data_IF_534413238568
#
_entry.id   IF_534413238568
#
_cell.length_a   1.000
_cell.length_b   1.000
_cell.length_c   1.000
_cell.angle_alpha   90.00
_cell.angle_beta   90.00
_cell.angle_gamma   90.00
#
_symmetry.space_group_name_H-M   'P 1'
#
loop_
_entity.id
_entity.type
_entity.pdbx_description
1 polymer ?
#
# COMPACT_ATOMS: atom_id res chain seq x y z
N UNK A 1 -3.55 -11.73 16.41
CA UNK A 1 -2.68 -10.51 15.14
C UNK A 1 -2.56 -9.12 16.31
N UNK A 2 -3.38 -8.46 16.42
CA UNK A 2 -3.36 -6.95 17.07
C UNK A 2 -1.88 -7.51 18.34
N UNK A 3 -2.45 -8.19 19.31
CA UNK A 3 -1.69 -8.61 20.23
C UNK A 3 -0.18 -8.81 20.15
N UNK A 4 -0.23 -9.59 18.89
CA UNK A 4 1.21 -9.89 18.73
C UNK A 4 1.95 -8.46 17.95
N UNK A 5 1.57 -7.60 16.98
CA UNK A 5 1.57 -5.94 16.75
C UNK A 5 1.96 -5.12 17.98
N UNK A 6 1.40 -5.32 19.04
CA UNK A 6 1.61 -4.49 19.88
C UNK A 6 2.58 -5.00 20.72
N UNK A 7 2.95 -6.57 21.06
CA UNK A 7 4.10 -6.73 22.07
C UNK A 7 5.51 -6.66 21.27
N UNK A 8 5.43 -6.57 20.21
CA UNK A 8 6.58 -6.00 18.85
C UNK A 8 7.01 -4.64 19.07
N UNK A 9 5.91 -3.66 18.92
CA UNK A 9 6.54 -2.52 19.29
C UNK A 9 6.58 -1.99 20.47
N UNK A 10 6.00 -2.51 21.98
CA UNK A 10 6.55 -2.33 23.08
C UNK A 10 8.03 -2.42 23.02
N UNK A 11 8.27 -3.71 22.73
CA UNK A 11 9.58 -4.35 23.06
C UNK A 11 10.66 -3.58 22.06
N UNK A 12 10.70 -3.41 20.88
CA UNK A 12 11.43 -2.28 20.01
C UNK A 12 11.28 -1.71 19.67
N UNK A 13 10.46 -0.75 20.24
CA UNK A 13 10.11 1.04 19.81
C UNK A 13 9.90 0.98 18.28
N UNK A 14 10.84 1.99 18.03
CA UNK A 14 11.16 2.50 16.86
C UNK A 14 11.15 1.24 15.93
N UNK A 15 11.96 0.51 16.03
CA UNK A 15 12.44 -0.74 14.88
C UNK A 15 11.29 -1.29 14.97
N UNK A 16 11.21 -1.77 16.01
CA UNK A 16 9.65 -2.92 15.81
C UNK A 16 8.32 -2.09 14.82
N UNK A 17 8.21 -0.71 14.33
CA UNK A 17 7.30 -0.10 13.97
C UNK A 17 8.39 -0.10 12.34
N UNK A 18 9.37 0.16 12.28
CA UNK A 18 9.95 0.08 10.79
C UNK A 18 9.89 -1.44 10.21
N UNK A 19 10.09 -2.63 11.06
CA UNK A 19 10.08 -4.19 10.64
C UNK A 19 8.81 -3.92 10.11
N UNK A 20 7.59 -3.83 11.34
CA UNK A 20 6.36 -3.81 10.89
C UNK A 20 5.54 -3.74 9.59
N UNK A 21 6.25 -2.31 9.23
CA UNK A 21 5.32 -1.33 8.26
C UNK A 21 6.45 -2.13 7.07
N UNK A 22 6.94 -2.33 6.73
CA UNK A 22 8.37 -2.82 6.08
C UNK A 22 7.73 -4.44 5.34
N UNK A 23 7.05 -5.07 6.74
CA UNK A 23 6.56 -6.21 6.55
C UNK A 23 5.10 -6.31 5.75
N UNK A 24 4.64 -5.13 6.25
CA UNK A 24 3.02 -4.65 5.66
C UNK A 24 3.16 -4.31 4.28
N UNK A 25 3.95 -3.96 4.01
CA UNK A 25 4.02 -3.25 2.65
C UNK A 25 4.85 -4.32 1.51
N UNK A 26 5.40 -5.50 2.31
CA UNK A 26 5.51 -6.98 1.06
C UNK A 26 4.49 -7.97 1.44
N UNK A 27 3.97 -7.81 2.58
CA UNK A 27 3.23 -8.71 2.91
C UNK A 27 1.87 -8.07 3.26
N UNK A 28 0.73 -7.77 2.43
CA UNK A 28 -0.31 -6.73 2.89
C UNK A 28 -1.59 -7.33 3.85
N UNK A 29 -1.81 -8.21 4.34
CA UNK A 29 -2.82 -8.65 5.17
C UNK A 29 -2.36 -8.40 6.72
N UNK A 30 -1.14 -7.17 6.79
CA UNK A 30 -0.99 -6.96 7.95
C UNK A 30 -1.75 -5.38 7.98
N UNK A 31 -2.56 -4.93 8.94
CA UNK A 31 -3.08 -3.74 8.80
C UNK A 31 -2.11 -2.40 8.81
N UNK A 32 -2.01 -1.40 8.56
CA UNK A 32 -0.69 -0.72 8.72
C UNK A 32 -1.64 0.26 9.75
N UNK A 33 -2.79 0.58 9.74
CA UNK A 33 -3.68 1.35 10.22
C UNK A 33 -3.30 1.29 11.90
N UNK A 34 -3.17 -0.13 12.33
CA UNK A 34 -3.21 -0.54 13.35
C UNK A 34 -1.92 -0.35 14.29
N UNK A 35 -0.71 -0.70 13.38
CA UNK A 35 0.71 -0.21 13.86
C UNK A 35 0.50 1.16 14.02
N UNK A 36 0.30 1.84 13.36
CA UNK A 36 0.65 3.72 13.27
C UNK A 36 -0.42 4.18 14.52
N UNK A 37 -1.85 3.72 14.37
CA UNK A 37 -2.49 4.14 15.36
C UNK A 37 -2.33 3.85 16.95
N UNK A 38 -1.70 2.49 16.99
CA UNK A 38 -1.13 2.03 18.28
C UNK A 38 0.28 2.97 18.61
N UNK A 39 0.93 3.24 17.38
CA UNK A 39 2.32 3.87 17.58
C UNK A 39 2.25 4.98 18.04
N UNK A 40 1.03 6.33 17.59
CA UNK A 40 0.65 7.11 18.29
C UNK A 40 -0.02 7.39 19.26
N UNK A 41 -0.60 6.12 19.96
CA UNK A 41 -0.75 5.77 21.50
C UNK A 41 0.66 5.91 22.30
N UNK A 42 1.69 4.64 21.73
CA UNK A 42 2.97 4.64 22.49
C UNK A 42 3.55 6.05 22.82
N UNK A 43 3.49 7.48 21.84
CA UNK A 43 4.14 8.45 21.69
C UNK A 43 3.44 9.21 22.83
N UNK A 44 2.09 9.29 23.19
CA UNK A 44 1.26 9.69 24.46
C UNK A 44 1.58 9.00 25.63
N UNK A 45 1.87 7.80 25.84
CA UNK A 45 2.29 7.35 26.91
C UNK A 45 3.62 6.82 27.46
N UNK A 46 5.07 7.24 26.39
CA UNK A 46 6.00 7.49 26.51
C UNK A 46 6.74 8.63 26.49
N UNK A 47 7.69 9.00 27.61
CA UNK A 47 8.35 10.55 27.13
C UNK A 47 9.52 9.66 26.34
N UNK A 48 10.10 9.03 25.75
CA UNK A 48 11.13 7.89 25.12
C UNK A 48 10.82 8.20 23.68
N UNK A 49 9.53 8.03 23.46
CA UNK A 49 8.61 8.08 21.98
C UNK A 49 8.46 9.55 21.42
N UNK A 50 8.67 9.28 20.22
CA UNK A 50 8.24 11.15 19.82
C UNK A 50 7.44 10.82 18.44
N UNK A 51 6.45 11.64 18.21
CA UNK A 51 5.69 11.78 16.62
C UNK A 51 6.74 11.48 15.72
N UNK A 52 7.63 12.42 15.70
CA UNK A 52 8.67 12.45 14.66
C UNK A 52 9.90 11.30 14.49
N UNK A 53 10.05 10.64 15.47
CA UNK A 53 10.83 9.07 15.88
C UNK A 53 10.04 7.86 15.26
N UNK A 54 8.71 8.29 15.49
CA UNK A 54 7.53 7.42 14.74
C UNK A 54 7.39 7.32 13.63
N UNK A 55 7.32 8.45 12.93
CA UNK A 55 6.68 9.06 11.45
C UNK A 55 7.99 8.51 10.94
N UNK A 56 9.52 8.70 11.51
CA UNK A 56 10.33 8.26 10.63
C UNK A 56 10.84 7.33 10.37
N UNK A 57 10.28 6.10 11.17
CA UNK A 57 10.69 4.77 11.45
C UNK A 57 9.56 4.15 10.65
N UNK A 58 8.39 4.70 10.23
CA UNK A 58 7.09 3.67 9.91
C UNK A 58 7.81 4.28 8.18
N UNK A 59 7.80 5.62 8.33
CA UNK A 59 7.76 5.79 6.64
C UNK A 59 9.12 5.47 5.95
N UNK A 60 10.50 4.97 6.72
CA UNK A 60 11.51 4.18 5.98
C UNK A 60 11.81 2.71 6.00
N UNK A 61 10.52 2.28 6.78
CA UNK A 61 9.71 1.03 6.98
C UNK A 61 8.59 1.11 5.57
N UNK A 62 7.59 1.69 5.48
CA UNK A 62 7.05 1.88 3.88
C UNK A 62 7.97 2.12 2.62
N UNK A 63 8.73 2.89 2.87
CA UNK A 63 9.67 3.51 1.48
C UNK A 63 10.51 1.86 1.02
N UNK A 64 10.96 1.41 2.61
CA UNK A 64 12.19 0.40 1.97
C UNK A 64 11.49 -0.97 1.07
N UNK A 65 9.90 -1.14 1.87
CA UNK A 65 8.68 -1.91 1.39
C UNK A 65 8.68 -2.03 -0.29
N UNK A 66 8.11 -0.55 -0.46
CA UNK A 66 7.86 0.05 -1.62
C UNK A 66 8.79 -0.22 -2.86
N UNK A 67 10.00 -0.02 -2.20
CA UNK A 67 11.45 -0.49 -3.12
C UNK A 67 11.50 -1.45 -3.60
N UNK A 68 11.22 -2.71 -2.50
CA UNK A 68 11.31 -4.49 -3.02
C UNK A 68 10.59 -4.51 -4.02
N UNK A 69 9.15 -3.90 -3.56
CA UNK A 69 7.64 -4.32 -4.26
C UNK A 69 8.44 -3.62 -6.01
N UNK A 70 8.82 -2.33 -6.08
CA UNK A 70 8.71 -1.78 -7.21
C UNK A 70 10.08 -2.86 -8.07
N UNK A 71 10.96 -3.15 -7.45
CA UNK A 71 11.91 -3.70 -8.20
C UNK A 71 11.46 -5.53 -8.67
N UNK A 72 10.94 -6.32 -7.75
CA UNK A 72 10.00 -7.19 -7.85
C UNK A 72 9.29 -6.97 -9.41
N UNK A 73 8.30 -6.08 -9.36
CA UNK A 73 7.88 -5.26 -10.70
C UNK A 73 9.02 -5.44 -12.09
N UNK A 74 9.89 -4.95 -11.71
CA UNK A 74 10.99 -4.20 -12.31
C UNK A 74 11.43 -5.21 -12.77
N UNK A 75 12.01 -6.68 -12.39
CA UNK A 75 12.80 -7.89 -12.92
C UNK A 75 11.61 -8.79 -13.46
N UNK A 76 10.25 -8.39 -12.89
CA UNK A 76 9.37 -9.13 -14.09
C UNK A 76 8.96 -8.57 -15.18
N UNK A 77 9.31 -7.20 -15.23
CA UNK A 77 9.00 -6.68 -16.80
C UNK A 77 8.09 -7.20 -17.37
N UNK A 78 7.48 -6.30 -18.65
CA UNK A 78 6.52 -6.25 -19.05
C UNK A 78 6.31 -7.57 -20.19
N UNK A 79 7.97 -7.85 -20.76
CA UNK A 79 7.89 -8.84 -21.64
C UNK A 79 7.51 -10.03 -20.68
N UNK A 80 8.01 -10.73 -19.48
CA UNK A 80 7.38 -11.75 -18.94
C UNK A 80 5.70 -11.84 -18.62
N UNK A 81 5.68 -10.82 -18.52
CA UNK A 81 3.85 -10.57 -18.27
C UNK A 81 2.91 -11.37 -19.73
N UNK A 82 3.74 -10.41 -20.79
CA UNK A 82 3.45 -10.80 -22.07
C UNK A 82 3.49 -12.13 -22.61
N UNK A 83 4.73 -13.33 -21.70
CA UNK A 83 4.70 -13.94 -22.42
C UNK A 83 3.95 -15.29 -21.20
N UNK A 84 3.21 -14.76 -20.46
CA UNK A 84 2.42 -15.46 -19.05
C UNK A 84 0.96 -15.24 -20.18
N UNK A 85 0.75 -14.08 -20.34
CA UNK A 85 -0.20 -13.75 -21.44
C UNK A 85 -0.84 -14.56 -22.38
N UNK A 86 0.46 -15.00 -22.95
CA UNK A 86 0.25 -15.52 -24.44
C UNK A 86 -0.33 -16.76 -23.86
N UNK A 87 0.30 -17.39 -23.01
CA UNK A 87 0.09 -18.76 -22.08
C UNK A 87 -1.14 -19.14 -21.93
N UNK A 88 -1.91 -18.07 -20.79
CA UNK A 88 -2.22 -18.47 -19.87
C UNK A 88 -3.67 -17.04 -20.26
N UNK A 89 -3.45 -16.30 -20.97
CA UNK A 89 -4.34 -14.95 -20.86
C UNK A 89 -5.63 -15.70 -22.10
N UNK A 90 -5.71 -16.72 -22.56
CA UNK A 90 -7.18 -17.01 -22.97
C UNK A 90 -7.74 -17.73 -21.54
N UNK A 91 -7.49 -18.32 -20.88
CA UNK A 91 -7.95 -18.83 -19.23
C UNK A 91 -8.28 -17.43 -18.26
N UNK A 92 -7.54 -16.16 -18.55
CA UNK A 92 -7.85 -14.82 -17.84
C UNK A 92 -8.50 -13.52 -18.67
N UNK A 93 -9.16 -13.94 -20.38
CA UNK A 93 -9.45 -13.30 -21.14
C UNK A 93 -8.95 -12.09 -21.33
N UNK A 94 -7.99 -11.98 -21.08
CA UNK A 94 -6.13 -10.92 -21.08
C UNK A 94 -5.67 -10.90 -22.39
N UNK A 95 -5.55 -9.83 -22.87
CA UNK A 95 -4.66 -9.52 -24.35
C UNK A 95 -3.58 -8.80 -24.08
N UNK A 96 -2.57 -8.83 -24.64
CA UNK A 96 -1.56 -8.26 -24.74
C UNK A 96 -1.77 -6.96 -25.08
N UNK A 97 -2.63 -6.50 -25.63
CA UNK A 97 -3.08 -4.86 -26.25
C UNK A 97 -3.46 -4.92 -24.45
N UNK A 98 -4.03 -5.32 -24.43
CA UNK A 98 -4.90 -4.60 -22.87
C UNK A 98 -3.56 -4.07 -21.65
N UNK A 99 -2.58 -5.24 -21.69
CA UNK A 99 -1.61 -5.11 -20.99
C UNK A 99 -0.69 -3.49 -21.43
N UNK A 100 -0.15 -3.13 -23.00
CA UNK A 100 -0.04 -2.10 -23.56
C UNK A 100 -0.69 -0.84 -22.89
N UNK A 101 -1.99 -1.03 -23.03
CA UNK A 101 -2.97 0.29 -23.09
C UNK A 101 -2.68 0.31 -21.64
N UNK A 102 -2.59 -0.11 -20.64
CA UNK A 102 -2.63 -0.15 -18.80
C UNK A 102 -1.16 0.52 -18.35
N UNK A 103 0.03 0.04 -19.63
CA UNK A 103 1.10 0.11 -19.36
C UNK A 103 1.61 1.79 -20.02
N UNK A 104 0.70 2.30 -21.08
CA UNK A 104 0.72 3.43 -21.85
C UNK A 104 -0.48 4.64 -20.55
N UNK A 105 -1.22 4.00 -19.75
CA UNK A 105 -1.79 4.90 -19.03
C UNK A 105 -1.03 5.03 -17.34
N UNK A 106 -0.31 4.11 -17.03
CA UNK A 106 0.35 4.19 -16.16
C UNK A 106 1.87 5.11 -16.45
N UNK A 107 2.24 4.98 -17.91
CA UNK A 107 3.89 5.98 -18.08
C UNK A 107 2.93 7.55 -18.36
N UNK A 108 1.47 8.01 -18.63
CA UNK A 108 1.25 9.22 -18.50
C UNK A 108 0.61 9.29 -17.21
N UNK A 109 0.06 8.84 -16.46
CA UNK A 109 -0.15 9.30 -15.23
C UNK A 109 0.12 8.39 -13.66
N UNK A 110 1.76 7.61 -13.85
CA UNK A 110 1.85 6.79 -12.80
C UNK A 110 2.27 8.10 -11.94
N UNK A 111 3.08 8.68 -11.98
CA UNK A 111 3.35 9.61 -10.94
C UNK A 111 1.88 10.26 -10.30
N UNK A 112 1.06 10.65 -10.57
CA UNK A 112 -0.21 10.79 -9.81
C UNK A 112 -1.05 9.64 -9.15
N UNK A 113 -1.03 8.61 -9.82
CA UNK A 113 -1.20 6.94 -8.95
C UNK A 113 -0.73 6.59 -8.37
N UNK A 114 0.69 6.74 -8.42
CA UNK A 114 1.58 6.64 -6.80
C UNK A 114 0.89 7.31 -5.55
N UNK A 115 1.22 8.51 -6.26
CA UNK A 115 0.97 9.79 -4.85
C UNK A 115 -0.39 9.61 -4.35
N UNK A 116 -1.60 9.23 -5.08
CA UNK A 116 -2.95 9.32 -4.70
C UNK A 116 -3.14 7.42 -4.30
N UNK A 117 -2.93 6.75 -4.82
CA UNK A 117 -2.92 5.62 -3.69
C UNK A 117 -2.36 4.87 -2.50
N UNK A 118 -1.49 6.10 -2.74
CA UNK A 118 -0.91 6.16 -1.24
C UNK A 118 -1.82 6.11 0.28
N UNK A 119 -2.62 7.28 -0.15
CA UNK A 119 -3.90 7.13 0.57
C UNK A 119 -5.62 6.00 0.55
N UNK A 120 -5.02 5.00 -0.23
CA UNK A 120 -5.96 3.61 -0.36
C UNK A 120 -5.44 3.03 0.41
N UNK A 121 -6.15 1.71 1.05
CA UNK A 121 -5.94 1.21 1.72
C UNK A 121 -5.64 -0.06 0.92
N UNK A 122 -4.21 -1.11 1.35
CA UNK A 122 -4.23 -2.58 0.07
C UNK A 122 -3.58 -2.12 -1.00
N UNK A 123 -4.42 -1.20 -1.67
CA UNK A 123 -3.86 -0.31 -3.27
C UNK A 123 -2.06 0.55 -2.73
N UNK A 124 -2.17 0.96 -2.08
CA UNK A 124 -0.94 1.59 -1.19
C UNK A 124 0.36 1.08 -1.64
N UNK A 125 0.30 -0.15 -1.30
CA UNK A 125 1.63 -1.09 -1.39
C UNK A 125 1.80 -1.74 -2.74
N UNK A 126 0.70 -2.19 -3.34
CA UNK A 126 0.29 -2.76 -4.51
C UNK A 126 0.51 -2.20 -5.48
N UNK A 127 0.57 -0.88 -5.40
CA UNK A 127 0.93 0.50 -7.01
C UNK A 127 2.30 0.34 -6.90
N UNK A 128 3.23 -0.20 -5.69
CA UNK A 128 4.60 -0.42 -6.86
C UNK A 128 5.27 -1.36 -7.22
N UNK A 129 4.11 -2.50 -7.57
CA UNK A 129 4.43 -3.32 -8.56
C UNK A 129 4.20 -2.84 -9.97
N UNK A 130 2.65 -2.11 -10.56
CA UNK A 130 2.65 -1.86 -11.66
C UNK A 130 4.38 -0.64 -11.64
N UNK A 131 4.55 0.49 -10.98
CA UNK A 131 5.52 1.05 -11.13
C UNK A 131 7.20 0.37 -11.67
N UNK A 132 7.50 -0.22 -11.08
CA UNK A 132 8.19 -1.30 -11.45
C UNK A 132 8.23 -1.91 -12.69
N UNK A 133 7.21 -2.76 -13.19
CA UNK A 133 6.55 -2.84 -14.76
C UNK A 133 6.59 -2.12 -15.51
N UNK A 134 6.38 -0.79 -15.35
CA UNK A 134 6.42 0.28 -16.45
C UNK A 134 7.79 1.05 -16.52
N UNK A 135 8.66 0.68 -15.47
CA UNK A 135 9.94 1.01 -15.72
C UNK A 135 9.90 2.67 -15.52
N UNK A 136 9.10 2.76 -14.27
CA UNK A 136 8.89 4.64 -13.86
C UNK A 136 10.18 4.69 -13.25
N UNK A 137 10.88 6.02 -13.69
CA UNK A 137 12.28 6.37 -12.97
C UNK A 137 12.05 6.40 -11.58
N UNK A 138 12.94 5.84 -11.04
CA UNK A 138 13.69 5.08 -9.30
C UNK A 138 12.92 6.34 -8.41
N UNK A 139 13.96 7.71 -8.61
CA UNK A 139 14.22 8.82 -7.89
C UNK A 139 12.31 9.58 -8.01
N UNK A 140 11.72 9.74 -8.82
CA UNK A 140 10.15 10.66 -8.31
C UNK A 140 9.54 9.18 -8.06
N UNK A 141 9.50 8.05 -8.23
CA UNK A 141 8.55 7.16 -7.32
C UNK A 141 9.05 7.00 -5.98
N UNK A 142 10.45 7.05 -5.80
CA UNK A 142 10.50 7.54 -4.19
C UNK A 142 10.11 8.56 -3.74
N UNK A 143 10.25 9.58 -4.52
CA UNK A 143 9.65 10.82 -3.65
C UNK A 143 8.30 11.04 -3.51
N UNK A 144 7.63 10.54 -4.94
CA UNK A 144 6.23 10.42 -4.58
C UNK A 144 5.53 9.64 -3.49
N UNK A 145 5.83 8.61 -3.30
CA UNK A 145 6.00 7.14 -2.25
C UNK A 145 6.39 8.18 -1.05
N UNK A 146 7.10 8.62 -0.67
CA UNK A 146 7.70 9.65 0.12
C UNK A 146 6.30 10.58 0.87
N UNK A 147 7.01 11.32 -0.16
CA UNK A 147 5.39 12.38 0.38
C UNK A 147 4.25 12.00 1.04
N UNK A 148 3.45 10.61 -0.16
CA UNK A 148 2.23 10.16 -0.09
C UNK A 148 2.17 9.39 1.52
N UNK A 149 3.38 8.72 1.92
CA UNK A 149 3.25 8.03 3.17
C UNK A 149 3.64 8.81 4.51
N UNK A 150 4.30 9.83 4.20
CA UNK A 150 4.63 10.85 5.21
C UNK A 150 3.25 11.26 5.50
N UNK A 151 2.25 11.62 4.85
CA UNK A 151 0.91 12.43 5.10
C UNK A 151 -0.10 11.46 5.67
N UNK A 152 0.21 10.41 5.11
CA UNK A 152 -0.58 9.32 5.61
C UNK A 152 -0.11 8.67 6.93
N UNK A 153 0.96 8.40 7.16
CA UNK A 153 1.49 8.27 8.35
C UNK A 153 1.35 9.48 9.78
N UNK A 154 1.81 10.12 8.98
CA UNK A 154 1.33 11.49 9.79
C UNK A 154 0.21 11.82 10.59
N UNK A 155 -0.97 11.66 9.57
CA UNK A 155 -2.02 11.32 9.87
C UNK A 155 -2.51 9.88 10.79
N UNK A 156 -2.49 9.46 11.05
CA UNK A 156 -2.28 7.96 11.80
C UNK A 156 -2.26 7.96 13.11
N UNK A 157 -0.76 8.42 13.00
CA UNK A 157 0.27 9.15 14.45
C UNK A 157 -0.70 9.66 15.35
N UNK A 158 -0.88 11.04 14.59
CA UNK A 158 -1.96 12.28 15.22
C UNK A 158 -2.96 11.73 15.61
N UNK A 159 -3.81 10.62 15.11
CA UNK A 159 -5.21 10.24 15.26
C UNK A 159 -5.14 9.26 16.53
N UNK A 160 -4.22 8.53 16.65
CA UNK A 160 -3.64 7.63 17.55
C UNK A 160 -3.24 8.11 18.86
N UNK A 161 -2.37 9.34 18.90
CA UNK A 161 -2.28 10.74 20.41
C UNK A 161 -3.02 11.15 20.26
N UNK A 162 -4.07 11.66 19.48
CA UNK A 162 -5.47 12.37 19.62
C UNK A 162 -6.14 11.99 20.87
N UNK A 163 -6.81 10.56 20.13
CA UNK A 163 -7.54 9.59 20.69
C UNK A 163 -7.13 8.88 22.16
N UNK A 164 -5.27 9.04 22.36
CA UNK A 164 -4.74 8.14 23.39
C UNK A 164 -5.87 6.52 23.67
N UNK A 165 -6.30 6.54 24.85
CA UNK A 165 -6.92 5.08 24.84
C UNK A 165 -7.83 4.54 24.79
N UNK A 166 -9.04 5.37 23.34
CA UNK A 166 -9.78 5.27 22.20
C UNK A 166 -9.09 5.22 21.08
N UNK A 167 -7.72 4.78 20.56
CA UNK A 167 -7.28 5.01 19.70
C UNK A 167 -7.89 3.30 18.75
N UNK A 168 -8.49 2.74 19.36
CA UNK A 168 -9.05 1.67 18.63
C UNK A 168 -10.29 1.93 17.99
N UNK A 169 -11.38 3.08 18.27
CA UNK A 169 -12.05 3.51 17.74
C UNK A 169 -12.01 4.04 16.22
N UNK A 170 -10.23 4.40 16.00
CA UNK A 170 -9.83 4.82 14.44
C UNK A 170 -10.08 3.57 14.00
N UNK A 171 -9.75 2.38 14.10
CA UNK A 171 -9.93 1.22 13.69
C UNK A 171 -10.99 0.93 13.35
N UNK A 172 -11.92 0.96 13.87
CA UNK A 172 -13.49 1.08 13.98
C UNK A 172 -14.04 1.64 12.19
N UNK A 173 -13.06 2.97 12.45
CA UNK A 173 -14.21 4.01 11.23
C UNK A 173 -13.18 3.01 10.42
N UNK A 174 -11.70 3.01 10.21
CA UNK A 174 -11.05 2.60 9.07
C UNK A 174 -11.61 1.11 8.69
N UNK A 175 -11.46 -0.02 9.07
CA UNK A 175 -12.69 -1.24 9.70
C UNK A 175 -13.63 -1.14 7.67
N UNK A 176 -15.03 0.09 8.92
CA UNK A 176 -15.85 0.78 7.66
C UNK A 176 -15.16 1.40 6.38
N UNK A 177 -14.30 1.93 6.23
CA UNK A 177 -13.91 2.72 5.35
C UNK A 177 -13.12 1.86 4.05
N UNK A 178 -12.14 0.82 4.82
CA UNK A 178 -12.30 -0.24 4.04
C UNK A 178 -13.33 -1.15 3.68
N UNK A 179 -14.64 -1.74 4.32
CA UNK A 179 -14.66 -2.62 3.56
C UNK A 179 -15.79 -1.81 2.32
N UNK A 180 -16.49 -0.66 2.30
CA UNK A 180 -16.75 0.04 1.53
C UNK A 180 -15.97 0.28 0.40
N UNK A 181 -14.75 0.59 0.15
CA UNK A 181 -13.60 0.25 -0.44
C UNK A 181 -13.59 -1.03 -0.71
N UNK A 182 -13.15 -2.05 -0.35
CA UNK A 182 -13.50 -3.44 -0.95
C UNK A 182 -14.58 -3.32 -1.99
N UNK A 183 -16.01 -3.58 -1.21
CA UNK A 183 -17.08 -3.49 -2.12
C UNK A 183 -17.03 -2.68 -3.53
N UNK A 184 -16.38 -1.73 -3.46
CA UNK A 184 -16.41 -0.91 -4.58
C UNK A 184 -15.81 -1.28 -5.92
N UNK A 185 -14.50 -1.83 -4.90
CA UNK A 185 -13.86 -2.55 -5.68
C UNK A 185 -13.94 -3.65 -6.43
N UNK A 186 -14.50 -4.42 -5.86
CA UNK A 186 -15.62 -5.81 -6.51
C UNK A 186 -16.49 -6.01 -7.13
N UNK A 187 -17.45 -4.78 -6.92
CA UNK A 187 -18.55 -4.18 -7.90
C UNK A 187 -17.98 -3.59 -9.47
N UNK A 188 -16.87 -2.76 -9.41
CA UNK A 188 -15.69 -2.56 -10.56
C UNK A 188 -15.33 -3.74 -10.75
N UNK A 189 -14.64 -4.86 -10.93
CA UNK A 189 -14.27 -5.62 -11.25
C UNK A 189 -15.80 -6.58 -11.50
N UNK A 190 -16.30 -6.80 -11.49
CA UNK A 190 -18.12 -7.70 -11.35
C UNK A 190 -17.99 -6.82 -13.24
N UNK A 191 -18.11 -5.59 -12.73
CA UNK A 191 -18.69 -4.67 -14.10
C UNK A 191 -17.46 -5.10 -14.94
N UNK A 192 -16.60 -4.51 -14.50
CA UNK A 192 -15.42 -4.81 -16.22
C UNK A 192 -15.52 -6.55 -16.43
N UNK A 193 -15.44 -7.72 -15.50
CA UNK A 193 -15.76 -9.27 -16.14
C UNK A 193 -17.02 -9.17 -16.94
N UNK A 194 -17.60 -8.46 -16.55
CA UNK A 194 -19.19 -8.74 -17.13
C UNK A 194 -19.31 -7.49 -18.69
N UNK A 195 -18.54 -6.54 -18.43
CA UNK A 195 -17.98 -5.97 -19.86
C UNK A 195 -17.37 -6.29 -20.56
N UNK A 196 -16.07 -7.29 -19.93
CA UNK A 196 -14.94 -8.17 -20.99
C UNK A 196 -15.79 -9.49 -21.65
N UNK A 197 -17.04 -9.89 -20.98
CA UNK A 197 -17.90 -10.90 -21.62
C UNK A 197 -18.90 -10.79 -22.77
N UNK A 198 -19.27 -9.23 -22.32
CA UNK A 198 -20.18 -8.89 -23.30
C UNK A 198 -19.55 -8.62 -24.63
N UNK A 199 -17.95 -7.47 -24.61
CA UNK A 199 -17.38 -7.23 -25.73
C UNK A 199 -16.79 -8.05 -26.90
N UNK A 200 -17.03 -9.57 -26.13
CA UNK A 200 -16.47 -11.11 -26.75
C UNK A 200 -17.34 -11.49 -27.63
N UNK A 201 -19.03 -11.28 -27.23
CA UNK A 201 -19.58 -11.75 -28.10
C UNK A 201 -20.42 -10.65 -29.08
#
# INVERSE_FOLDING_TARGET
>A
MQQWIMHVMEQFGYLGVFLLILLENVFPPIPSEIILTFGGFMVEQSPKLSFIGMLTASTLGAVSGAIILYYLGHILGLHRIERIIDKYGFILRLEINDIHKANKWFNKYGYTAVFLCRFVPLIRSLISIPAGLSQMALVPFIIYTTIGTIIWNAVLIYLGMALGQNWEKVLYYFDMYSNVFYMIIVILLIVGIIYLYKRKR
#
